data_IF_522268291550
#
_entry.id   IF_522268291550
#
_cell.length_a   1.000
_cell.length_b   1.000
_cell.length_c   1.000
_cell.angle_alpha   90.00
_cell.angle_beta   90.00
_cell.angle_gamma   90.00
#
_symmetry.space_group_name_H-M   'P 1'
#
loop_
_entity.id
_entity.type
_entity.pdbx_description
1 polymer ?
#
# COMPACT_ATOMS: atom_id res chain seq x y z
N UNK A 1 -40.58 24.36 -16.29
CA UNK A 1 -38.92 24.27 -16.32
C UNK A 1 -38.42 24.42 -14.82
N UNK A 2 -38.43 22.32 -14.53
CA UNK A 2 -37.65 22.07 -13.61
C UNK A 2 -36.39 21.87 -13.38
N UNK A 3 -35.48 22.48 -12.90
CA UNK A 3 -34.18 22.31 -12.53
C UNK A 3 -33.81 21.23 -11.69
N UNK A 4 -33.22 19.68 -12.38
CA UNK A 4 -32.98 18.56 -11.31
C UNK A 4 -31.86 19.89 -10.35
N UNK A 5 -31.84 20.04 -9.32
CA UNK A 5 -30.56 19.96 -8.90
C UNK A 5 -29.50 18.42 -8.52
N UNK A 6 -28.88 17.75 -9.54
CA UNK A 6 -28.14 16.63 -9.04
C UNK A 6 -27.14 16.75 -7.85
N UNK A 7 -27.69 15.74 -6.75
CA UNK A 7 -27.03 16.31 -5.72
C UNK A 7 -25.94 15.81 -5.99
N UNK A 8 -24.59 16.52 -5.64
CA UNK A 8 -23.47 16.60 -5.57
C UNK A 8 -23.10 15.41 -4.59
N UNK A 9 -22.56 14.34 -5.54
CA UNK A 9 -22.00 12.93 -4.89
C UNK A 9 -21.05 13.32 -3.64
N UNK A 10 -21.47 12.53 -2.25
CA UNK A 10 -20.56 12.75 -1.51
C UNK A 10 -19.31 12.94 -1.96
N UNK A 11 -18.31 13.60 -0.84
CA UNK A 11 -17.20 13.65 -1.17
C UNK A 11 -16.12 12.37 -1.17
N UNK A 12 -15.71 11.56 -2.06
CA UNK A 12 -14.74 10.60 -1.83
C UNK A 12 -13.56 10.46 -1.19
N UNK A 13 -13.46 9.27 -0.21
CA UNK A 13 -12.45 9.29 0.52
C UNK A 13 -11.22 7.74 0.28
N UNK A 14 -9.92 7.81 0.16
CA UNK A 14 -9.34 7.23 -0.41
C UNK A 14 -8.14 6.95 0.52
N UNK A 15 -7.78 5.80 1.29
CA UNK A 15 -6.66 5.50 1.90
C UNK A 15 -5.67 5.01 1.10
N UNK A 16 -4.55 5.03 1.53
CA UNK A 16 -3.36 4.48 0.89
C UNK A 16 -2.14 3.92 1.62
N UNK A 17 -2.35 2.42 2.17
CA UNK A 17 -1.47 1.89 3.13
C UNK A 17 -0.33 1.31 1.93
N UNK A 18 0.97 1.59 2.88
CA UNK A 18 1.93 0.56 2.07
C UNK A 18 3.28 1.26 2.91
N UNK A 19 4.26 1.16 1.81
CA UNK A 19 5.64 1.18 2.61
C UNK A 19 6.54 2.56 1.93
N UNK A 20 7.83 2.36 2.07
CA UNK A 20 8.45 4.05 1.41
C UNK A 20 7.72 4.89 0.21
N UNK A 21 7.55 3.48 -0.86
CA UNK A 21 6.92 3.80 -2.28
C UNK A 21 5.63 4.50 -2.08
N UNK A 22 4.45 4.57 -0.88
CA UNK A 22 3.56 4.80 -0.62
C UNK A 22 3.80 6.25 0.42
N UNK A 23 4.59 5.76 1.02
CA UNK A 23 4.58 7.30 2.09
C UNK A 23 5.66 8.49 1.04
N UNK A 24 6.73 7.97 0.46
CA UNK A 24 7.46 9.51 -0.56
C UNK A 24 6.72 9.68 -1.95
N UNK A 25 5.22 8.70 -2.29
CA UNK A 25 4.41 8.90 -3.23
C UNK A 25 3.95 10.50 -3.11
N UNK A 26 3.80 11.03 -1.45
CA UNK A 26 3.18 12.08 -1.48
C UNK A 26 4.16 13.22 -2.06
N UNK A 27 5.46 13.05 -2.39
CA UNK A 27 6.59 13.78 -2.81
C UNK A 27 6.21 14.77 -3.91
N UNK A 28 5.83 16.06 -4.01
CA UNK A 28 5.36 17.09 -5.12
C UNK A 28 6.21 16.71 -6.41
N UNK A 29 7.78 17.47 -5.90
CA UNK A 29 9.01 17.49 -7.07
C UNK A 29 9.11 16.16 -7.60
N UNK A 30 8.70 15.23 -7.46
CA UNK A 30 8.88 13.33 -7.91
C UNK A 30 7.64 13.28 -9.20
N UNK A 31 6.68 13.83 -8.76
CA UNK A 31 5.38 13.65 -9.50
C UNK A 31 4.66 12.44 -8.65
N UNK A 32 4.73 12.39 -7.45
CA UNK A 32 4.60 10.83 -6.47
C UNK A 32 3.17 11.14 -6.72
N UNK A 33 2.75 9.37 -6.63
CA UNK A 33 1.55 9.09 -7.65
C UNK A 33 -0.04 9.35 -6.08
N UNK A 34 0.52 9.34 -5.04
CA UNK A 34 0.00 9.80 -4.08
C UNK A 34 -0.70 11.02 -4.13
N UNK A 35 0.75 12.42 -4.44
CA UNK A 35 0.26 13.28 -4.23
C UNK A 35 -0.79 13.72 -5.62
N UNK A 36 -0.82 13.41 -6.67
CA UNK A 36 -1.21 13.12 -8.09
C UNK A 36 -2.67 12.95 -7.97
N UNK A 37 -2.69 11.46 -6.97
CA UNK A 37 -4.18 11.10 -6.70
C UNK A 37 -4.87 12.52 -5.82
N UNK A 38 -4.22 13.21 -4.97
CA UNK A 38 -4.80 14.13 -4.16
C UNK A 38 -5.17 15.18 -4.92
N UNK A 39 -4.32 16.02 -6.19
CA UNK A 39 -4.93 16.51 -7.07
C UNK A 39 -5.84 16.13 -7.87
N UNK A 40 -6.25 15.77 -8.56
CA UNK A 40 -6.84 14.97 -9.23
C UNK A 40 -8.61 14.60 -8.43
N UNK A 41 -8.34 14.14 -7.44
CA UNK A 41 -9.51 14.52 -6.29
C UNK A 41 -9.92 15.96 -5.68
N UNK A 42 -9.18 16.80 -5.89
CA UNK A 42 -9.63 18.00 -5.00
C UNK A 42 -10.52 18.77 -5.71
N UNK A 43 -11.08 18.72 -6.64
CA UNK A 43 -11.88 19.79 -7.18
C UNK A 43 -13.45 18.62 -7.06
N UNK A 44 -13.39 17.85 -6.69
CA UNK A 44 -14.66 17.71 -6.44
C UNK A 44 -14.72 17.27 -3.89
N UNK A 45 -13.85 18.24 -3.84
CA UNK A 45 -13.63 17.93 -2.40
C UNK A 45 -13.23 16.37 -1.79
N UNK A 46 -12.95 15.59 -2.40
CA UNK A 46 -12.19 14.53 -2.23
C UNK A 46 -10.66 14.11 -1.79
N UNK A 47 -11.08 13.18 -0.88
CA UNK A 47 -9.51 13.17 0.78
C UNK A 47 -8.78 12.28 -0.11
N UNK A 48 -7.45 12.02 0.05
CA UNK A 48 -6.57 11.04 -0.30
C UNK A 48 -5.87 11.05 1.13
N UNK A 49 -5.62 10.24 2.03
CA UNK A 49 -5.07 9.81 3.36
C UNK A 49 -3.86 8.82 2.81
N UNK A 50 -2.56 9.82 2.95
CA UNK A 50 -1.24 8.86 2.73
C UNK A 50 -0.99 8.28 4.07
N UNK A 51 -1.08 6.68 3.90
CA UNK A 51 -0.43 5.81 5.44
C UNK A 51 0.52 5.12 4.69
N UNK A 52 1.26 5.49 4.21
CA UNK A 52 2.53 4.86 3.99
C UNK A 52 3.69 4.89 5.05
N UNK A 53 4.21 3.81 5.77
CA UNK A 53 5.46 3.72 6.03
C UNK A 53 6.65 2.85 5.76
N UNK A 54 7.82 3.99 5.46
CA UNK A 54 9.20 3.38 5.33
C UNK A 54 9.83 2.33 6.03
N UNK A 55 9.88 1.55 4.96
CA UNK A 55 10.82 0.00 5.92
C UNK A 55 9.71 -1.04 6.32
N UNK A 56 8.53 -0.84 6.39
CA UNK A 56 7.05 -1.54 6.65
C UNK A 56 7.09 -3.22 5.51
N UNK A 57 6.44 -4.23 6.02
CA UNK A 57 6.63 -5.40 5.47
C UNK A 57 4.81 -5.14 5.91
N UNK A 58 3.90 -6.74 5.34
CA UNK A 58 2.97 -7.14 5.70
C UNK A 58 2.52 -7.36 6.77
N UNK A 59 4.02 -8.37 6.95
CA UNK A 59 3.98 -8.50 8.82
C UNK A 59 4.02 -7.92 9.68
N UNK A 60 4.10 -6.70 9.56
CA UNK A 60 3.82 -5.11 10.64
C UNK A 60 2.65 -4.75 10.38
N UNK A 61 2.29 -4.31 9.11
CA UNK A 61 1.23 -3.79 8.75
C UNK A 61 -0.21 -4.90 9.27
N UNK A 62 -0.51 -5.83 9.17
CA UNK A 62 -1.43 -7.15 9.24
C UNK A 62 -2.01 -6.44 10.89
N UNK A 63 -0.64 -7.05 12.04
CA UNK A 63 -1.56 -6.79 13.16
C UNK A 63 -2.17 -5.51 13.38
N UNK A 64 -1.01 -4.41 13.01
CA UNK A 64 -1.29 -2.45 13.31
C UNK A 64 -2.59 -2.26 12.60
N UNK A 65 -3.24 -2.43 11.54
CA UNK A 65 -4.18 -2.42 10.71
C UNK A 65 -5.71 -2.86 11.81
N UNK A 66 -5.16 -4.32 12.44
CA UNK A 66 -6.75 -4.89 13.23
C UNK A 66 -6.54 -4.40 14.25
N UNK A 67 -6.00 -3.40 15.08
CA UNK A 67 -5.99 -2.33 15.91
C UNK A 67 -6.53 -0.67 15.73
N UNK A 68 -5.48 -0.34 15.08
CA UNK A 68 -5.48 0.79 14.70
C UNK A 68 -6.15 1.84 13.54
N UNK A 69 -7.32 0.75 13.01
CA UNK A 69 -8.02 1.43 12.33
C UNK A 69 -8.97 2.78 12.32
N UNK A 70 -9.36 2.61 13.26
CA UNK A 70 -10.13 3.91 13.87
C UNK A 70 -9.38 4.99 14.20
N UNK A 71 -7.87 4.94 14.39
CA UNK A 71 -7.13 6.19 14.89
C UNK A 71 -6.69 7.47 13.39
N UNK A 72 -7.57 6.26 12.02
CA UNK A 72 -7.07 7.14 10.76
C UNK A 72 -7.55 8.27 10.70
N UNK A 73 -7.48 9.10 11.36
CA UNK A 73 -7.65 10.76 11.35
C UNK A 73 -8.98 11.35 11.33
N UNK A 74 -9.55 11.02 12.37
CA UNK A 74 -11.36 11.15 12.95
C UNK A 74 -11.87 11.86 10.88
N UNK A 75 -12.01 10.73 10.32
CA UNK A 75 -12.76 10.71 9.38
C UNK A 75 -14.04 9.93 9.95
N UNK A 76 -15.51 11.42 9.67
CA UNK A 76 -16.74 11.22 9.79
C UNK A 76 -17.03 10.02 9.17
N UNK A 77 -16.58 9.52 8.27
CA UNK A 77 -17.00 8.75 6.94
C UNK A 77 -16.24 7.56 6.78
N UNK A 78 -16.74 6.40 6.68
CA UNK A 78 -15.62 5.15 5.84
C UNK A 78 -15.09 5.27 4.80
N UNK A 79 -14.31 4.59 4.79
CA UNK A 79 -13.23 4.81 3.25
C UNK A 79 -13.85 4.32 2.24
N UNK A 80 -14.34 5.13 1.36
CA UNK A 80 -14.42 4.67 -0.12
C UNK A 80 -13.79 3.40 -0.50
N UNK A 81 -12.26 3.85 -1.42
CA UNK A 81 -11.49 3.00 -1.53
C UNK A 81 -10.11 2.96 -0.58
N UNK A 82 -9.85 1.66 -0.16
CA UNK A 82 -8.46 1.44 0.34
C UNK A 82 -7.34 0.76 -0.72
N UNK A 83 -6.10 1.16 -1.23
CA UNK A 83 -5.06 0.83 -1.83
C UNK A 83 -3.85 0.36 -0.96
N UNK A 84 -3.47 -1.39 -1.37
CA UNK A 84 -2.53 -1.34 -0.16
C UNK A 84 -1.29 -2.01 -1.33
N UNK A 85 -0.69 -1.38 -1.12
CA UNK A 85 1.04 -1.11 -2.23
C UNK A 85 2.14 -1.94 -1.05
N UNK A 86 2.18 -2.87 -1.20
CA UNK A 86 3.30 -3.94 -0.09
C UNK A 86 3.96 -5.24 -1.26
N UNK A 87 4.98 -5.66 -0.01
CA UNK A 87 5.60 -6.64 -1.26
C UNK A 87 6.78 -6.77 -1.43
N UNK A 88 7.25 -5.37 -1.55
CA UNK A 88 8.69 -4.67 -2.11
C UNK A 88 9.56 -5.00 -0.94
N UNK A 89 9.32 -4.95 0.44
CA UNK A 89 9.99 -5.28 1.65
C UNK A 89 9.94 -6.63 2.01
N UNK A 90 8.76 -7.13 1.97
CA UNK A 90 8.38 -8.47 2.22
C UNK A 90 9.53 -9.38 1.20
N UNK A 91 9.87 -9.41 -0.26
CA UNK A 91 10.81 -9.74 -1.27
C UNK A 91 12.60 -9.03 -0.96
N UNK A 92 12.68 -9.03 0.40
CA UNK A 92 14.13 -8.54 0.57
C UNK A 92 14.93 -10.04 0.75
N UNK A 93 16.09 -10.11 0.03
CA UNK A 93 16.54 -11.82 -0.04
C UNK A 93 16.94 -12.06 1.69
N UNK A 94 16.42 -13.34 2.01
CA UNK A 94 16.32 -13.54 3.39
C UNK A 94 17.76 -13.73 3.64
N UNK A 95 18.96 -13.97 2.84
CA UNK A 95 20.44 -14.59 3.25
C UNK A 95 20.96 -12.87 3.45
N UNK A 96 20.50 -11.92 2.92
CA UNK A 96 21.05 -10.49 2.74
C UNK A 96 20.05 -9.74 4.28
N UNK A 97 19.26 -10.08 5.02
CA UNK A 97 18.07 -8.96 5.86
C UNK A 97 18.21 -9.85 6.93
N UNK A 98 18.95 -9.74 8.55
CA UNK A 98 18.77 -10.91 9.72
C UNK A 98 17.05 -10.43 9.91
N UNK A 99 15.76 -10.41 9.42
CA UNK A 99 14.87 -10.81 9.62
C UNK A 99 14.21 -9.82 9.86
N UNK A 100 15.05 -8.02 9.29
CA UNK A 100 13.83 -7.50 9.57
C UNK A 100 13.42 -6.95 8.70
N UNK A 101 13.12 -7.67 7.37
CA UNK A 101 12.07 -6.97 6.80
C UNK A 101 11.45 -8.31 5.57
N UNK A 102 12.10 -9.32 5.36
CA UNK A 102 11.90 -10.48 4.49
C UNK A 102 10.90 -11.25 5.29
N UNK A 103 9.64 -11.09 4.65
CA UNK A 103 8.48 -12.42 5.07
C UNK A 103 8.52 -13.39 4.09
N UNK A 104 8.45 -14.59 4.59
CA UNK A 104 7.95 -15.92 3.37
C UNK A 104 6.99 -15.81 2.42
N UNK A 105 6.85 -15.86 1.48
CA UNK A 105 5.60 -15.68 0.47
C UNK A 105 4.04 -16.01 0.84
N UNK A 106 4.37 -17.15 1.62
CA UNK A 106 3.27 -17.88 1.88
C UNK A 106 2.56 -16.95 3.46
N UNK A 107 3.47 -16.48 4.11
CA UNK A 107 2.81 -15.84 5.09
C UNK A 107 2.45 -14.53 4.67
N UNK A 108 3.05 -13.90 3.56
CA UNK A 108 2.84 -13.02 2.98
C UNK A 108 1.15 -12.67 2.56
N UNK A 109 0.90 -13.85 2.19
CA UNK A 109 -0.31 -13.81 1.54
C UNK A 109 -1.69 -14.36 2.61
N UNK A 110 -0.73 -15.03 3.31
CA UNK A 110 -2.00 -14.62 4.70
C UNK A 110 -1.84 -13.12 5.69
N UNK A 111 -1.16 -12.66 5.65
CA UNK A 111 -1.13 -11.16 6.06
C UNK A 111 -2.22 -10.13 5.17
N UNK A 112 -1.71 -9.95 3.90
CA UNK A 112 -2.88 -9.29 3.16
C UNK A 112 -3.93 -10.46 3.09
N UNK A 113 -4.28 -11.16 2.82
CA UNK A 113 -6.04 -11.67 3.55
C UNK A 113 -6.76 -11.43 5.04
N UNK A 114 -5.86 -11.26 5.41
CA UNK A 114 -6.15 -10.85 7.06
C UNK A 114 -6.42 -9.16 7.00
N UNK A 115 -5.68 -8.49 6.10
CA UNK A 115 -5.92 -7.07 6.17
C UNK A 115 -6.90 -6.82 5.59
N UNK A 116 -7.68 -7.87 4.15
CA UNK A 116 -8.05 -7.27 3.18
C UNK A 116 -9.86 -7.42 3.87
N UNK A 117 -9.77 -9.03 4.14
CA UNK A 117 -11.03 -9.37 5.65
C UNK A 117 -11.33 -8.42 6.84
N UNK A 118 -10.09 -8.24 7.45
CA UNK A 118 -10.32 -6.66 8.61
C UNK A 118 -11.01 -5.48 7.69
N UNK A 119 -10.34 -4.62 6.70
CA UNK A 119 -10.74 -3.98 5.60
C UNK A 119 -12.56 -4.28 5.24
N UNK A 120 -12.64 -5.54 5.04
CA UNK A 120 -14.42 -5.81 4.60
C UNK A 120 -15.18 -5.63 5.71
N UNK A 121 -14.52 -6.09 6.75
CA UNK A 121 -15.40 -6.41 7.89
C UNK A 121 -15.57 -5.03 8.71
N UNK A 122 -14.86 -4.16 8.83
CA UNK A 122 -15.16 -2.96 9.56
C UNK A 122 -15.56 -1.72 8.83
N UNK A 123 -15.30 -1.70 6.89
CA UNK A 123 -16.04 -0.83 6.56
C UNK A 123 -16.93 -1.82 5.13
N UNK A 124 -17.77 -2.58 5.12
CA UNK A 124 -18.53 -3.36 4.54
C UNK A 124 -19.02 -2.89 2.76
N UNK A 125 -18.77 -1.64 2.87
CA UNK A 125 -18.80 -0.92 1.60
C UNK A 125 -17.70 -0.37 0.49
N UNK A 126 -16.74 -0.53 1.80
CA UNK A 126 -15.41 0.39 1.29
C UNK A 126 -14.57 -0.99 0.10
N UNK A 127 -14.49 -0.64 -1.32
CA UNK A 127 -13.21 -1.26 -1.97
C UNK A 127 -11.92 -1.84 -1.81
N UNK A 128 -11.29 -2.61 -1.63
CA UNK A 128 -10.00 -2.78 -1.41
C UNK A 128 -9.22 -3.08 -2.87
N UNK A 129 -8.12 -2.15 -3.20
CA UNK A 129 -7.45 -2.36 -4.68
C UNK A 129 -5.80 -2.83 -3.98
N UNK A 130 -5.54 -4.28 -4.00
CA UNK A 130 -4.12 -4.38 -4.11
C UNK A 130 -3.40 -4.31 -5.27
N UNK A 131 -1.74 -3.72 -5.00
CA UNK A 131 -0.62 -2.64 -5.96
C UNK A 131 0.10 -3.89 -5.81
N UNK A 132 0.16 -4.79 -6.65
CA UNK A 132 1.81 -5.75 -7.27
C UNK A 132 3.32 -4.57 -6.70
N UNK A 133 3.80 -5.02 -5.54
CA UNK A 133 5.46 -4.42 -5.55
C UNK A 133 5.71 -3.97 -7.15
N UNK A 134 6.64 -3.09 -7.18
CA UNK A 134 7.47 -2.69 -8.55
C UNK A 134 7.69 -4.06 -8.81
N UNK A 135 8.35 -3.99 -10.46
CA UNK A 135 10.02 -4.24 -10.40
C UNK A 135 11.24 -3.59 -9.35
N UNK A 136 12.35 -4.57 -9.47
CA UNK A 136 13.75 -3.99 -8.70
C UNK A 136 14.47 -3.63 -10.12
N UNK A 137 14.95 -2.34 -9.56
CA UNK A 137 16.37 -1.99 -10.43
C UNK A 137 17.67 -2.63 -10.03
N UNK A 138 17.87 -3.54 -10.29
CA UNK A 138 19.13 -4.50 -10.07
C UNK A 138 20.04 -3.59 -10.11
N UNK A 139 20.30 -2.40 -10.54
CA UNK A 139 21.84 -1.75 -10.70
C UNK A 139 22.01 -0.52 -9.10
N UNK A 140 20.92 -0.80 -8.56
CA UNK A 140 20.81 0.69 -7.41
C UNK A 140 20.96 -0.30 -6.32
N UNK A 141 22.56 -0.44 -6.08
CA UNK A 141 23.38 -1.04 -5.19
C UNK A 141 23.19 -0.22 -3.63
N UNK A 142 22.70 -1.28 -2.56
CA UNK A 142 23.26 -0.27 -0.81
C UNK A 142 24.15 -0.10 -0.75
N UNK A 143 24.98 0.54 -1.32
CA UNK A 143 26.57 0.94 -1.16
C UNK A 143 26.47 1.74 0.12
N UNK A 144 26.08 1.96 0.91
CA UNK A 144 25.97 2.82 2.25
C UNK A 144 26.02 2.07 3.33
N UNK A 145 25.48 0.35 3.25
CA UNK A 145 25.50 -0.89 4.61
C UNK A 145 26.72 -1.49 3.99
N UNK A 146 27.19 -2.25 2.75
CA UNK A 146 28.18 -2.76 2.29
C UNK A 146 28.52 -2.77 0.83
N UNK A 147 29.79 -1.80 0.75
CA UNK A 147 30.56 -2.07 -0.45
C UNK A 147 30.50 -3.04 -1.47
N UNK A 148 30.36 -4.36 -0.43
CA UNK A 148 30.38 -5.80 -1.73
C UNK A 148 29.02 -6.36 -1.66
N UNK A 149 27.60 -5.98 -1.13
CA UNK A 149 26.58 -6.49 -1.59
C UNK A 149 25.83 -6.02 -2.69
N UNK A 150 25.58 -6.69 -3.18
CA UNK A 150 24.62 -6.52 -4.46
C UNK A 150 23.25 -5.75 -4.07
N UNK A 151 22.22 -6.00 -4.87
CA UNK A 151 20.83 -5.56 -4.59
C UNK A 151 20.26 -6.57 -3.21
N UNK A 152 20.12 -5.56 -2.57
CA UNK A 152 18.63 -6.46 -1.42
C UNK A 152 17.81 -7.22 -1.71
N UNK A 153 17.70 -6.83 -3.22
CA UNK A 153 16.23 -7.31 -3.87
C UNK A 153 16.42 -7.81 -5.10
N UNK A 154 15.48 -8.79 -5.46
CA UNK A 154 15.65 -9.08 -7.01
C UNK A 154 14.54 -9.36 -8.06
N UNK A 155 14.50 -8.79 -9.27
CA UNK A 155 13.17 -8.94 -10.06
C UNK A 155 12.71 -10.38 -10.05
N UNK A 156 13.62 -11.72 -9.76
CA UNK A 156 13.01 -13.15 -9.58
C UNK A 156 12.32 -13.31 -8.36
N UNK A 157 12.99 -12.63 -7.06
CA UNK A 157 11.97 -12.64 -5.89
C UNK A 157 11.00 -12.05 -5.77
N UNK A 158 11.06 -10.86 -5.79
CA UNK A 158 9.31 -10.02 -5.96
C UNK A 158 8.73 -10.27 -6.87
N UNK A 159 9.12 -10.67 -7.89
CA UNK A 159 7.76 -11.46 -8.80
C UNK A 159 7.11 -12.53 -8.21
N UNK A 160 7.29 -13.16 -7.42
CA UNK A 160 6.54 -14.07 -6.73
C UNK A 160 5.80 -13.64 -5.58
N UNK A 161 6.04 -12.38 -4.79
CA UNK A 161 5.08 -11.61 -4.40
C UNK A 161 4.17 -10.77 -5.31
N UNK A 162 4.48 -10.47 -6.25
CA UNK A 162 3.44 -10.07 -7.22
C UNK A 162 2.95 -10.84 -7.88
N UNK A 163 3.23 -12.09 -7.99
CA UNK A 163 2.51 -13.06 -8.29
C UNK A 163 0.92 -13.93 -7.53
N UNK A 164 2.28 -13.55 -6.48
CA UNK A 164 1.10 -14.12 -5.00
C UNK A 164 -0.01 -13.29 -4.79
N UNK A 165 0.05 -12.08 -4.70
CA UNK A 165 -0.77 -10.61 -4.63
C UNK A 165 -1.92 -11.02 -5.89
N UNK A 166 -1.75 -10.85 -6.95
CA UNK A 166 -2.68 -11.22 -8.29
C UNK A 166 -3.14 -12.14 -7.86
N UNK A 167 -2.58 -13.59 -7.08
CA UNK A 167 -3.81 -15.15 -7.19
C UNK A 167 -4.67 -14.73 -6.16
N UNK A 168 -4.40 -13.58 -5.08
CA UNK A 168 -5.10 -13.38 -3.73
C UNK A 168 -6.31 -12.52 -4.51
N UNK A 169 -6.12 -11.20 -5.12
CA UNK A 169 -6.97 -10.51 -6.06
C UNK A 169 -7.98 -11.24 -6.74
N UNK A 170 -7.71 -12.29 -6.86
CA UNK A 170 -8.75 -13.10 -8.49
C UNK A 170 -9.45 -14.14 -7.19
N UNK A 171 -9.42 -14.10 -6.36
CA UNK A 171 -10.15 -15.36 -5.55
C UNK A 171 -11.64 -14.22 -4.69
#
# INVERSE_FOLDING_TARGET
>A
MSYRVNAIAAPITLVTIGDSITLFGSIVDDSGWVWMLEQDYKPSNGKVVNRGIGGWTSRRWAPHLAHDILEWGGAPTPPDLVTICLGANDAVLPALDPGLQHVDVHEYVVYLDQMVAHLHSTFPSCKVLLITPPAVNNALTFESVQPTAGSLRENNETGQYAAAMVALGEC
#
